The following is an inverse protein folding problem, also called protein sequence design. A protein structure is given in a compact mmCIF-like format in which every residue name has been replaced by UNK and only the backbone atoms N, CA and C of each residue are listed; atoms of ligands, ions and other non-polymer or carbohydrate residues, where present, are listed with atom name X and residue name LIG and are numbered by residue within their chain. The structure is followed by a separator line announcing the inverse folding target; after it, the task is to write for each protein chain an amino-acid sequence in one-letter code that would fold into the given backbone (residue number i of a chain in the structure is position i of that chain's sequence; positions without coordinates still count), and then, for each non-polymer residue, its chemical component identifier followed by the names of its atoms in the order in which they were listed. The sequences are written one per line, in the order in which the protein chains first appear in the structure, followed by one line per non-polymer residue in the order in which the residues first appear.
data_IF_550394136648
#
_entry.id   IF_550394136648
#
_cell.length_a   1.000
_cell.length_b   1.000
_cell.length_c   1.000
_cell.angle_alpha   90.00
_cell.angle_beta   90.00
_cell.angle_gamma   90.00
#
_symmetry.space_group_name_H-M   'P 1'
#
loop_
_entity.id
_entity.type
_entity.pdbx_description
1 polymer ?
#
# COMPACT_ATOMS: atom_id res chain seq x y z
N UNK A 1 2.79 18.19 -3.55
CA UNK A 1 4.55 17.52 -3.85
C UNK A 1 4.49 17.38 -5.46
N UNK A 2 5.21 18.01 -6.05
CA UNK A 2 5.60 18.16 -7.60
C UNK A 2 6.55 17.29 -7.74
N UNK A 3 6.40 16.65 -8.91
CA UNK A 3 7.49 15.46 -9.43
C UNK A 3 7.49 15.06 -10.77
N UNK A 4 7.93 13.62 -11.45
CA UNK A 4 7.97 13.69 -12.19
C UNK A 4 7.68 12.54 -12.32
N UNK A 5 7.28 11.35 -13.59
CA UNK A 5 6.85 9.83 -13.40
C UNK A 5 8.12 9.18 -14.30
N UNK A 6 8.42 8.17 -13.19
CA UNK A 6 10.11 7.01 -13.81
C UNK A 6 8.88 5.74 -13.29
N UNK A 7 10.10 4.57 -14.51
CA UNK A 7 9.89 3.65 -14.36
C UNK A 7 10.89 2.70 -13.92
N UNK A 8 11.15 1.98 -13.21
CA UNK A 8 12.25 0.89 -12.50
C UNK A 8 11.09 -0.45 -12.15
N UNK A 9 12.52 -1.05 -11.83
CA UNK A 9 12.23 -2.18 -10.56
C UNK A 9 11.70 -2.16 -9.52
N UNK A 10 10.92 -2.54 -8.72
CA UNK A 10 10.73 -2.03 -7.20
C UNK A 10 10.96 -3.79 -6.71
N UNK A 11 11.88 -3.86 -5.70
CA UNK A 11 11.60 -5.06 -5.17
C UNK A 11 11.25 -4.70 -3.23
N UNK A 12 10.53 -5.82 -3.29
CA UNK A 12 9.35 -5.55 -1.82
C UNK A 12 9.63 -6.93 -1.21
N UNK A 13 10.41 -7.14 0.20
CA UNK A 13 10.87 -8.48 0.49
C UNK A 13 11.76 -9.05 -0.73
N UNK A 14 11.26 -10.72 -0.81
CA UNK A 14 11.52 -11.27 -2.08
C UNK A 14 10.33 -11.03 -3.40
N UNK A 15 9.64 -10.42 -3.34
CA UNK A 15 9.24 -9.52 -4.25
C UNK A 15 9.94 -9.18 -5.13
N UNK A 16 9.88 -9.42 -6.55
CA UNK A 16 10.53 -8.20 -7.56
C UNK A 16 9.60 -7.90 -8.80
N UNK A 17 9.14 -6.58 -8.46
CA UNK A 17 8.11 -5.85 -9.70
C UNK A 17 8.57 -5.35 -10.76
N UNK A 18 8.64 -5.77 -11.66
CA UNK A 18 8.95 -4.89 -13.01
C UNK A 18 8.35 -4.28 -13.26
N UNK A 19 8.86 -3.34 -14.01
CA UNK A 19 8.13 -2.06 -14.67
C UNK A 19 7.22 -1.19 -14.01
N UNK A 20 7.75 -0.72 -13.10
CA UNK A 20 6.76 0.03 -11.67
C UNK A 20 6.60 1.39 -12.50
N UNK A 21 5.79 2.02 -12.20
CA UNK A 21 5.59 3.38 -12.81
C UNK A 21 5.84 3.89 -10.78
N UNK A 22 6.16 5.11 -10.83
CA UNK A 22 5.99 6.04 -9.69
C UNK A 22 6.74 7.07 -9.85
N UNK A 23 6.34 8.19 -8.47
CA UNK A 23 6.70 9.29 -8.90
C UNK A 23 7.90 9.92 -8.25
N UNK A 24 9.11 10.19 -8.60
CA UNK A 24 10.07 11.02 -8.63
C UNK A 24 9.55 12.21 -8.18
N UNK A 25 9.91 12.41 -6.82
CA UNK A 25 9.36 14.04 -6.35
C UNK A 25 10.44 14.96 -6.40
N UNK A 26 10.15 16.08 -7.33
CA UNK A 26 11.11 16.90 -7.48
C UNK A 26 11.15 18.27 -6.19
N UNK A 27 9.84 18.39 -5.72
CA UNK A 27 9.46 19.48 -4.78
C UNK A 27 8.71 19.12 -3.65
N UNK A 28 8.77 18.98 -2.83
CA UNK A 28 7.93 18.78 -1.13
C UNK A 28 7.30 19.61 -0.44
N UNK A 29 6.08 19.91 -0.55
CA UNK A 29 5.10 21.10 0.03
C UNK A 29 5.15 21.57 1.71
N UNK A 30 6.30 22.12 2.29
CA UNK A 30 5.54 22.98 3.66
C UNK A 30 6.92 21.77 4.27
N UNK A 31 7.23 21.71 6.12
CA UNK A 31 8.20 21.29 6.35
C UNK A 31 7.76 19.88 7.35
N UNK A 32 6.49 19.15 6.54
CA UNK A 32 6.34 18.13 7.31
C UNK A 32 7.51 16.47 6.94
N UNK A 33 8.16 16.83 5.59
CA UNK A 33 8.59 15.79 5.61
C UNK A 33 10.33 16.18 5.87
N UNK A 34 10.62 17.33 6.91
CA UNK A 34 11.69 17.40 7.28
C UNK A 34 11.98 17.14 8.75
N UNK A 35 10.66 16.54 9.41
CA UNK A 35 10.52 15.80 10.69
C UNK A 35 10.22 14.13 10.71
N UNK A 36 9.89 13.94 9.78
CA UNK A 36 9.62 12.52 9.44
C UNK A 36 10.53 11.38 9.14
N UNK A 37 10.80 10.28 9.50
CA UNK A 37 11.47 9.18 9.69
C UNK A 37 11.38 8.31 8.33
N UNK A 38 10.30 8.63 6.96
CA UNK A 38 10.45 7.68 6.00
C UNK A 38 10.86 8.72 5.10
N UNK A 39 11.27 7.84 3.83
CA UNK A 39 11.73 8.55 2.78
C UNK A 39 10.33 8.91 1.29
N UNK A 40 9.94 7.98 1.74
CA UNK A 40 8.58 8.09 1.04
C UNK A 40 7.31 7.09 1.07
N UNK A 41 6.25 6.94 0.36
CA UNK A 41 5.03 6.71 0.19
C UNK A 41 4.42 5.62 -0.44
N UNK A 42 4.32 4.65 -0.26
CA UNK A 42 3.74 3.48 -1.01
C UNK A 42 2.25 3.28 -0.80
N UNK A 43 1.54 3.65 -1.98
CA UNK A 43 0.21 4.02 -2.20
C UNK A 43 -0.79 2.74 -2.46
N UNK A 44 -1.08 1.97 -1.61
CA UNK A 44 -2.23 1.12 -1.25
C UNK A 44 -3.71 0.94 -1.70
N UNK A 45 -3.44 2.40 -2.26
CA UNK A 45 -5.09 2.48 -3.28
C UNK A 45 -5.59 1.76 -4.16
N UNK A 46 -7.08 1.99 -4.88
CA UNK A 46 -7.51 1.50 -6.27
C UNK A 46 -6.97 2.34 -7.18
N UNK A 47 -6.47 1.71 -8.28
CA UNK A 47 -6.08 2.56 -9.33
C UNK A 47 -6.53 4.06 -9.96
N UNK A 48 -7.85 4.06 -10.03
CA UNK A 48 -8.51 5.05 -10.43
C UNK A 48 -8.23 6.40 -9.29
N UNK A 49 -7.64 6.25 -7.71
CA UNK A 49 -6.79 7.36 -7.46
C UNK A 49 -5.68 7.55 -7.75
N UNK A 50 -4.71 6.70 -8.36
CA UNK A 50 -3.28 7.40 -8.70
C UNK A 50 -3.37 8.15 -9.82
N UNK A 51 -2.59 9.08 -9.33
CA UNK A 51 -2.43 10.42 -10.15
C UNK A 51 -1.70 9.80 -11.57
N UNK A 52 -2.28 10.59 -12.58
CA UNK A 52 -1.86 10.25 -14.04
C UNK A 52 -2.33 9.10 -14.42
N UNK A 53 -3.01 8.42 -13.58
CA UNK A 53 -3.79 6.92 -14.07
C UNK A 53 -2.47 5.98 -13.56
N UNK A 54 -1.62 5.75 -13.04
CA UNK A 54 -0.27 4.79 -13.38
C UNK A 54 -0.71 3.93 -12.24
N UNK A 55 0.02 2.85 -12.63
CA UNK A 55 -0.22 1.26 -12.62
C UNK A 55 0.57 1.27 -10.76
N UNK A 56 -0.29 0.71 -10.49
CA UNK A 56 -0.37 0.66 -8.74
C UNK A 56 0.88 -0.54 -8.47
N UNK A 57 1.53 -0.79 -7.30
CA UNK A 57 2.25 -1.20 -7.05
C UNK A 57 1.43 -3.06 -6.50
N UNK A 58 0.31 -3.09 -5.96
CA UNK A 58 -0.07 -4.22 -5.53
C UNK A 58 -0.91 -4.34 -7.02
N UNK A 59 -1.33 -3.35 -7.67
CA UNK A 59 -2.37 -4.42 -9.19
C UNK A 59 -0.37 -5.01 -9.93
N UNK A 60 0.37 -4.16 -10.22
CA UNK A 60 1.35 -5.15 -10.71
C UNK A 60 1.99 -6.28 -10.02
N UNK A 61 1.75 -6.36 -8.68
CA UNK A 61 2.20 -7.37 -8.02
C UNK A 61 0.96 -8.72 -8.42
N UNK A 62 -0.52 -8.93 -8.41
CA UNK A 62 -1.25 -9.43 -9.13
C UNK A 62 -1.51 -9.65 -10.36
N UNK A 63 -0.58 -8.90 -11.22
CA UNK A 63 -0.72 -8.97 -12.72
C UNK A 63 0.44 -9.77 -12.96
N UNK A 64 1.60 -9.22 -12.42
CA UNK A 64 2.83 -10.66 -12.28
C UNK A 64 2.64 -11.98 -11.43
N UNK A 65 1.59 -12.46 -10.78
CA UNK A 65 1.62 -13.42 -10.36
C UNK A 65 2.56 -13.69 -9.43
N UNK A 66 2.96 -12.46 -8.55
CA UNK A 66 3.60 -12.50 -7.06
C UNK A 66 3.00 -12.28 -5.87
N UNK A 67 1.90 -12.57 -5.77
CA UNK A 67 0.76 -12.85 -4.72
C UNK A 67 -0.27 -14.28 -4.74
N UNK A 68 -0.23 -14.89 -3.67
CA UNK A 68 -1.66 -15.90 -3.71
C UNK A 68 -2.50 -15.76 -4.03
N UNK A 69 -3.40 -14.54 -3.47
CA UNK A 69 -4.18 -13.95 -3.45
C UNK A 69 -4.59 -12.41 -3.16
N UNK A 70 -5.75 -12.11 -4.25
CA UNK A 70 -5.38 -11.19 -4.43
C UNK A 70 -5.92 -10.12 -3.28
N UNK A 71 -5.49 -9.91 -2.14
CA UNK A 71 -4.95 -9.04 -1.27
C UNK A 71 -4.00 -8.86 0.10
N UNK A 72 -4.09 -7.81 0.78
CA UNK A 72 -2.73 -7.54 1.40
C UNK A 72 -3.65 -6.98 3.06
N UNK A 73 -3.51 -7.40 3.91
CA UNK A 73 -3.14 -7.35 5.55
C UNK A 73 -2.03 -6.29 6.05
N UNK A 74 -3.02 -6.01 7.35
CA UNK A 74 -1.87 -4.94 7.97
C UNK A 74 -2.53 -5.13 9.00
N UNK A 75 -1.15 -5.56 10.51
CA UNK A 75 -1.43 -5.81 11.52
C UNK A 75 -0.16 -4.22 12.23
N UNK A 76 -0.84 -3.31 13.10
CA UNK A 76 0.18 -2.37 13.62
C UNK A 76 0.22 -2.78 15.20
N UNK A 77 0.94 -2.80 15.70
CA UNK A 77 1.59 -2.69 17.28
C UNK A 77 1.09 -1.36 17.77
N UNK A 78 0.74 -1.40 18.83
CA UNK A 78 0.19 -0.68 19.93
C UNK A 78 0.94 0.28 20.15
N UNK A 79 2.75 0.31 20.51
CA UNK A 79 3.27 1.20 21.25
C UNK A 79 4.09 1.82 20.19
N UNK A 80 4.14 3.05 20.58
CA UNK A 80 5.52 3.64 19.20
C UNK A 80 6.79 3.21 19.28
N UNK A 81 7.47 2.70 18.78
CA UNK A 81 8.54 2.04 18.34
C UNK A 81 8.99 0.53 18.51
N UNK A 82 7.63 0.09 19.13
CA UNK A 82 7.56 -1.78 19.27
C UNK A 82 7.70 -2.00 17.66
N UNK A 83 8.55 -3.24 17.44
CA UNK A 83 8.82 -3.94 16.91
C UNK A 83 7.61 -4.82 16.32
N UNK A 84 7.13 -5.61 15.56
CA UNK A 84 6.39 -6.18 15.11
C UNK A 84 4.87 -5.84 14.51
N UNK A 85 4.90 -4.78 14.23
CA UNK A 85 3.72 -4.46 12.67
C UNK A 85 4.47 -5.17 11.42
N UNK A 86 3.26 -5.37 10.86
CA UNK A 86 3.57 -6.15 10.16
C UNK A 86 2.28 -5.70 8.31
N UNK A 87 2.84 -5.92 7.35
CA UNK A 87 2.15 -5.50 6.46
C UNK A 87 2.09 -7.49 5.21
N UNK A 88 1.46 -7.70 5.12
CA UNK A 88 1.26 -8.72 3.94
C UNK A 88 0.85 -8.75 3.28
N UNK A 89 1.17 -9.10 1.93
CA UNK A 89 0.90 -9.45 0.72
C UNK A 89 0.35 -10.81 0.25
N UNK A 90 -0.33 -10.87 -0.53
CA UNK A 90 -0.86 -12.64 -0.80
C UNK A 90 -1.89 -13.23 0.46
N UNK A 91 -1.93 -12.48 1.57
CA UNK A 91 -2.35 -13.69 2.48
C UNK A 91 -2.53 -12.90 3.79
N UNK A 92 -3.24 -13.52 4.81
CA UNK A 92 -3.47 -13.25 5.97
C UNK A 92 -3.06 -14.05 7.33
N UNK A 93 -1.93 -13.36 7.98
CA UNK A 93 -1.39 -13.97 9.14
C UNK A 93 -2.40 -14.11 10.18
N UNK A 94 -2.64 -15.44 10.76
CA UNK A 94 -3.80 -15.58 11.75
C UNK A 94 -3.17 -15.34 13.13
N UNK A 95 -1.97 -15.70 13.10
CA UNK A 95 -1.13 -15.45 14.40
C UNK A 95 -1.26 -14.12 15.12
N UNK A 96 -1.95 -13.04 14.44
CA UNK A 96 -2.04 -11.35 14.36
C UNK A 96 -3.37 -10.76 14.84
N UNK A 97 -4.27 -12.01 14.64
CA UNK A 97 -6.11 -11.47 15.25
C UNK A 97 -6.47 -12.74 15.64
N UNK A 98 -7.49 -12.73 16.58
CA UNK A 98 -8.50 -13.52 17.08
C UNK A 98 -10.01 -13.46 16.81
N UNK A 99 -10.92 -14.77 16.57
CA UNK A 99 -12.16 -15.31 15.93
C UNK A 99 -11.57 -14.81 14.85
N UNK A 100 -12.84 -14.15 14.11
CA UNK A 100 -13.20 -14.30 12.34
C UNK A 100 -13.00 -12.98 12.06
N UNK A 101 -12.46 -12.65 10.97
CA UNK A 101 -12.50 -11.63 9.82
C UNK A 101 -14.21 -11.03 9.77
N UNK A 102 -14.72 -9.85 9.64
CA UNK A 102 -15.60 -9.73 9.06
C UNK A 102 -15.55 -8.84 8.08
N UNK A 103 -15.90 -9.14 7.33
CA UNK A 103 -15.99 -8.93 5.47
C UNK A 103 -17.23 -7.37 5.02
N UNK A 104 -16.64 -6.25 4.85
CA UNK A 104 -17.75 -5.34 4.39
C UNK A 104 -17.35 -4.65 2.69
N UNK A 105 -18.18 -4.92 2.28
CA UNK A 105 -18.26 -4.23 0.98
C UNK A 105 -17.67 -2.87 0.86
N UNK A 106 -16.95 -2.89 -0.19
CA UNK A 106 -16.42 -1.78 -0.63
C UNK A 106 -17.68 -0.65 -1.34
N UNK A 107 -17.99 0.17 -1.21
CA UNK A 107 -19.06 1.00 -1.48
C UNK A 107 -18.84 2.39 -2.82
N UNK A 108 -17.15 2.27 -3.06
CA UNK A 108 -17.20 2.98 -4.12
C UNK A 108 -15.11 2.46 -4.15
N UNK A 109 -14.88 2.21 -5.22
CA UNK A 109 -13.39 1.98 -5.60
C UNK A 109 -12.76 3.10 -5.97
N UNK A 110 -12.64 3.53 -5.58
CA UNK A 110 -11.68 4.58 -5.72
C UNK A 110 -10.73 4.95 -4.27
N UNK A 111 -11.15 4.70 -2.86
CA UNK A 111 -10.68 4.45 -1.34
C UNK A 111 -11.13 2.84 -1.10
N UNK A 112 -10.39 3.05 0.03
CA UNK A 112 -11.21 1.67 1.00
C UNK A 112 -12.06 2.21 1.58
N UNK A 113 -13.12 1.95 1.57
CA UNK A 113 -14.38 3.28 1.81
C UNK A 113 -15.50 1.56 1.78
N UNK A 114 -15.66 2.27 3.19
CA UNK A 114 -16.71 1.12 3.41
C UNK A 114 -17.93 1.91 4.17
N UNK A 115 -19.45 1.37 4.19
CA UNK A 115 -20.42 2.34 5.04
C UNK A 115 -20.13 1.37 6.29
N UNK A 116 -21.04 2.58 7.39
CA UNK A 116 -20.67 2.11 8.89
C UNK A 116 -22.43 2.09 9.02
N UNK A 117 -22.82 1.36 9.53
CA UNK A 117 -23.87 1.40 10.26
C UNK A 117 -24.08 1.74 11.72
N UNK A 118 -24.90 2.63 12.13
CA UNK A 118 -25.43 3.19 13.39
C UNK A 118 -25.88 2.49 13.94
#
# INVERSE_FOLDING_TARGET
MVGILGYDTVSISNMVIRDQEFGLATSEPGGFYSYVTFDGILGMGYPSLASGGATTVFHNMMTQNLVDQPLFSVYLTRGYGESGSEIMFGGIDSSHYTGQIRWVPVTREFYWQINIDR
#
